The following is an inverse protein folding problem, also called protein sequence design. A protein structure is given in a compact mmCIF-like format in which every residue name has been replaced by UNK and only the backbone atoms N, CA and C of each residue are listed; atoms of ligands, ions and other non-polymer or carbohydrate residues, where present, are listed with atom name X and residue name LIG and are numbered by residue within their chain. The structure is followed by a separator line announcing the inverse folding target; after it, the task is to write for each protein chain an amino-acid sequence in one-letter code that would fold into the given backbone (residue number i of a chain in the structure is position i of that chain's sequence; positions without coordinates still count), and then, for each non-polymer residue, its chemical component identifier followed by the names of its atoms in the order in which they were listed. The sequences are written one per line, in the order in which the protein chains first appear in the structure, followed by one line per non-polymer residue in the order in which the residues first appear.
data_IF_352026744924
#
_entry.id   IF_352026744924
#
_cell.length_a   1.000
_cell.length_b   1.000
_cell.length_c   1.000
_cell.angle_alpha   90.00
_cell.angle_beta   90.00
_cell.angle_gamma   90.00
#
_symmetry.space_group_name_H-M   'P 1'
#
loop_
_entity.id
_entity.type
_entity.pdbx_description
1 polymer ?
#
# COMPACT_ATOMS: atom_id res chain seq x y z
N UNK A 1 6.26 -22.89 -27.48
CA UNK A 1 5.14 -22.95 -26.66
C UNK A 1 5.08 -23.78 -25.55
N UNK A 2 4.90 -23.12 -24.33
CA UNK A 2 4.63 -23.55 -23.19
C UNK A 2 3.55 -24.08 -22.84
N UNK A 3 2.78 -25.39 -22.95
CA UNK A 3 1.71 -26.11 -22.57
C UNK A 3 1.03 -25.79 -21.27
N UNK A 4 0.11 -25.45 -21.11
CA UNK A 4 -0.40 -24.88 -19.79
C UNK A 4 -0.81 -26.23 -19.11
N UNK A 5 -1.16 -26.11 -17.44
CA UNK A 5 -1.90 -26.79 -16.74
C UNK A 5 -3.48 -26.27 -16.66
N UNK A 6 -3.97 -27.26 -17.23
CA UNK A 6 -5.32 -27.20 -17.08
C UNK A 6 -6.21 -27.94 -16.39
N UNK A 7 -7.07 -27.29 -15.14
CA UNK A 7 -7.33 -27.65 -14.24
C UNK A 7 -9.04 -27.27 -14.09
N UNK A 8 -9.84 -28.51 -13.76
CA UNK A 8 -11.73 -28.51 -13.72
C UNK A 8 -11.58 -27.30 -12.14
N UNK A 9 -12.91 -26.35 -12.49
CA UNK A 9 -13.07 -25.18 -11.36
C UNK A 9 -13.20 -26.59 -9.99
N UNK A 10 -13.85 -27.74 -10.80
CA UNK A 10 -14.88 -28.57 -9.40
C UNK A 10 -13.64 -28.77 -8.60
N UNK A 11 -12.15 -28.73 -8.26
CA UNK A 11 -10.98 -29.25 -8.10
C UNK A 11 -10.68 -28.30 -6.83
N UNK A 12 -11.08 -27.14 -7.10
CA UNK A 12 -11.08 -26.16 -6.12
C UNK A 12 -12.72 -25.37 -5.41
N UNK A 13 -13.53 -26.23 -5.28
CA UNK A 13 -14.79 -25.50 -5.47
C UNK A 13 -15.01 -24.36 -5.65
N UNK A 14 -14.68 -24.08 -6.97
CA UNK A 14 -14.98 -22.55 -7.48
C UNK A 14 -16.85 -22.39 -7.57
N UNK A 15 -17.47 -21.30 -7.01
CA UNK A 15 -18.74 -21.41 -7.43
C UNK A 15 -18.87 -20.06 -8.17
N UNK A 16 -19.69 -20.54 -9.39
CA UNK A 16 -19.85 -18.99 -10.16
C UNK A 16 -20.93 -17.74 -9.26
N UNK A 17 -21.90 -17.92 -8.62
CA UNK A 17 -22.13 -17.55 -7.67
C UNK A 17 -21.28 -16.25 -6.82
N UNK A 18 -19.79 -16.94 -6.48
CA UNK A 18 -18.78 -15.93 -6.12
C UNK A 18 -18.50 -15.01 -7.01
N UNK A 19 -18.55 -14.84 -8.12
CA UNK A 19 -18.19 -14.23 -8.90
C UNK A 19 -18.92 -12.77 -9.48
N UNK A 20 -19.12 -11.84 -9.51
CA UNK A 20 -19.78 -10.91 -9.90
C UNK A 20 -20.09 -10.94 -11.11
N UNK A 21 -21.90 -10.64 -10.99
CA UNK A 21 -22.36 -10.73 -12.84
C UNK A 21 -21.75 -10.21 -13.69
N UNK A 22 -21.12 -8.46 -13.30
CA UNK A 22 -21.44 -7.90 -14.35
C UNK A 22 -19.66 -8.81 -14.95
N UNK A 23 -19.01 -9.18 -14.11
CA UNK A 23 -17.66 -9.47 -14.97
C UNK A 23 -17.82 -10.69 -15.85
N UNK A 24 -19.07 -11.90 -15.43
CA UNK A 24 -19.23 -12.78 -16.15
C UNK A 24 -19.63 -12.41 -17.42
N UNK A 25 -20.93 -11.12 -17.26
CA UNK A 25 -21.37 -10.54 -18.47
C UNK A 25 -20.53 -10.01 -19.42
N UNK A 26 -19.24 -9.35 -18.84
CA UNK A 26 -17.85 -8.34 -19.22
C UNK A 26 -17.71 -10.21 -20.32
N UNK A 27 -16.98 -10.82 -19.89
CA UNK A 27 -16.59 -12.33 -20.00
C UNK A 27 -17.29 -12.54 -21.41
N UNK A 28 -18.74 -13.05 -21.15
CA UNK A 28 -19.47 -13.53 -22.07
C UNK A 28 -19.43 -12.91 -23.52
N UNK A 29 -19.91 -11.71 -23.30
CA UNK A 29 -19.56 -10.20 -24.17
C UNK A 29 -18.43 -10.31 -25.15
N UNK A 30 -17.55 -10.46 -24.39
CA UNK A 30 -16.42 -10.74 -25.33
C UNK A 30 -16.09 -12.27 -25.99
N UNK A 31 -16.25 -12.95 -25.64
CA UNK A 31 -16.40 -14.28 -26.04
C UNK A 31 -17.59 -14.46 -27.29
N UNK A 32 -18.56 -13.62 -27.42
CA UNK A 32 -19.55 -13.40 -28.01
C UNK A 32 -19.00 -13.00 -29.56
N UNK A 33 -18.10 -11.63 -29.11
CA UNK A 33 -17.65 -10.88 -30.31
C UNK A 33 -16.02 -11.54 -30.91
N UNK A 34 -15.65 -13.24 -30.47
CA UNK A 34 -14.80 -13.64 -30.47
C UNK A 34 -13.27 -13.65 -30.61
N UNK A 35 -13.48 -12.75 -28.78
CA UNK A 35 -12.32 -12.75 -28.13
C UNK A 35 -12.01 -13.76 -26.99
N UNK A 36 -10.74 -13.75 -26.49
CA UNK A 36 -10.81 -14.89 -25.28
C UNK A 36 -10.94 -13.98 -24.20
N UNK A 37 -11.84 -14.19 -23.45
CA UNK A 37 -11.63 -13.77 -21.74
C UNK A 37 -11.28 -14.16 -21.11
N UNK A 38 -10.97 -13.84 -19.70
CA UNK A 38 -10.57 -14.97 -18.85
C UNK A 38 -10.36 -13.69 -17.67
N UNK A 39 -11.07 -14.26 -16.05
CA UNK A 39 -10.57 -13.85 -14.60
C UNK A 39 -9.27 -14.38 -14.39
N UNK A 40 -8.53 -13.13 -13.63
CA UNK A 40 -7.02 -13.43 -13.64
C UNK A 40 -6.48 -12.77 -12.11
N UNK A 41 -5.47 -13.12 -11.43
CA UNK A 41 -4.70 -12.58 -9.79
C UNK A 41 -5.46 -12.64 -8.99
N UNK A 42 -6.04 -11.72 -7.88
CA UNK A 42 -6.34 -11.33 -7.27
C UNK A 42 -7.45 -12.34 -6.91
N UNK A 43 -8.58 -11.91 -7.80
CA UNK A 43 -9.58 -12.65 -7.72
C UNK A 43 -9.53 -14.07 -7.65
N UNK A 44 -9.11 -14.72 -8.29
CA UNK A 44 -8.46 -16.19 -8.71
C UNK A 44 -7.86 -16.82 -7.63
N UNK A 45 -6.89 -16.06 -7.35
CA UNK A 45 -6.12 -16.50 -5.36
C UNK A 45 -7.30 -17.05 -4.78
N UNK A 46 -7.63 -15.56 -4.25
CA UNK A 46 -8.88 -15.47 -3.29
C UNK A 46 -9.90 -16.96 -3.52
N UNK A 47 -10.45 -16.95 -4.94
CA UNK A 47 -11.66 -18.45 -4.94
C UNK A 47 -10.98 -19.64 -4.38
N UNK A 48 -9.70 -19.71 -5.16
CA UNK A 48 -9.02 -20.72 -5.29
C UNK A 48 -9.14 -21.25 -3.66
N UNK A 49 -8.74 -19.90 -2.58
CA UNK A 49 -8.05 -20.27 -1.11
C UNK A 49 -10.06 -20.61 -0.68
N UNK A 50 -10.98 -20.67 -1.20
CA UNK A 50 -12.44 -20.24 -0.82
C UNK A 50 -12.66 -18.83 -0.06
N UNK A 51 -12.21 -18.09 -0.57
CA UNK A 51 -12.30 -16.39 -0.04
C UNK A 51 -13.36 -15.94 -0.99
N UNK A 52 -13.90 -15.03 -0.24
CA UNK A 52 -14.97 -14.15 -1.56
C UNK A 52 -13.82 -12.90 -1.87
N UNK A 53 -13.53 -12.47 -3.29
CA UNK A 53 -12.83 -11.71 -3.98
C UNK A 53 -13.56 -10.39 -3.47
N UNK A 54 -13.16 -9.32 -3.96
CA UNK A 54 -13.54 -7.99 -3.51
C UNK A 54 -13.65 -6.98 -5.18
N UNK A 55 -12.66 -7.42 -5.77
CA UNK A 55 -12.00 -6.84 -7.20
C UNK A 55 -12.01 -7.77 -7.95
N UNK A 56 -12.60 -7.39 -8.96
CA UNK A 56 -12.23 -8.86 -10.32
C UNK A 56 -11.72 -8.18 -11.46
N UNK A 57 -10.15 -9.08 -11.90
CA UNK A 57 -9.68 -8.03 -13.09
C UNK A 57 -9.98 -9.40 -14.08
N UNK A 58 -9.99 -8.57 -15.42
CA UNK A 58 -10.11 -9.16 -16.75
C UNK A 58 -9.06 -9.14 -17.45
N UNK A 59 -8.57 -9.87 -17.88
CA UNK A 59 -7.79 -9.84 -19.57
C UNK A 59 -8.43 -10.65 -20.57
N UNK A 60 -7.84 -10.14 -21.99
CA UNK A 60 -8.66 -10.73 -23.21
C UNK A 60 -7.43 -10.26 -24.07
N UNK A 61 -7.64 -10.98 -25.06
CA UNK A 61 -6.88 -10.25 -26.51
C UNK A 61 -7.54 -9.11 -27.19
N UNK A 62 -8.64 -9.01 -26.64
CA UNK A 62 -9.61 -7.52 -27.24
C UNK A 62 -8.72 -6.13 -26.92
N UNK A 63 -8.28 -5.54 -27.80
CA UNK A 63 -7.58 -3.98 -27.98
C UNK A 63 -8.24 -3.01 -27.24
N UNK A 64 -7.73 -2.30 -26.12
CA UNK A 64 -8.62 -1.11 -25.75
C UNK A 64 -9.73 -0.43 -26.32
N UNK A 65 -9.12 0.03 -27.64
CA UNK A 65 -9.94 0.81 -28.67
C UNK A 65 -11.29 0.02 -28.84
N UNK A 66 -10.85 -1.85 -28.89
CA UNK A 66 -12.23 -2.47 -29.30
C UNK A 66 -13.15 -2.53 -28.50
N UNK A 67 -12.43 -2.71 -26.92
CA UNK A 67 -13.41 -3.05 -25.71
C UNK A 67 -14.13 -2.00 -25.79
N UNK A 68 -13.68 -0.86 -26.18
CA UNK A 68 -14.48 0.42 -26.01
C UNK A 68 -15.53 0.55 -27.22
N UNK A 69 -15.20 0.28 -27.70
CA UNK A 69 -16.42 0.11 -29.41
C UNK A 69 -17.41 -1.05 -28.55
N UNK A 70 -16.91 -2.25 -27.89
CA UNK A 70 -18.14 -2.88 -27.83
C UNK A 70 -18.90 -3.06 -26.35
N UNK A 71 -18.20 -1.99 -25.11
CA UNK A 71 -18.49 -1.76 -24.33
C UNK A 71 -18.65 -0.22 -23.80
N UNK A 72 -19.65 0.86 -24.21
CA UNK A 72 -19.41 2.49 -24.54
C UNK A 72 -19.77 2.75 -23.01
N UNK A 73 -20.04 2.14 -21.89
CA UNK A 73 -19.49 2.82 -20.87
C UNK A 73 -18.49 2.37 -20.21
N UNK A 74 -17.60 2.23 -20.72
CA UNK A 74 -15.85 1.94 -20.73
C UNK A 74 -14.78 3.27 -21.04
N UNK A 75 -14.05 3.53 -20.43
CA UNK A 75 -13.17 4.40 -20.00
C UNK A 75 -11.24 3.81 -20.21
N UNK A 76 -10.87 4.37 -21.11
CA UNK A 76 -9.00 3.81 -21.14
C UNK A 76 -8.75 4.84 -19.97
N UNK A 77 -7.97 3.81 -19.33
CA UNK A 77 -7.04 4.51 -18.15
C UNK A 77 -5.76 4.41 -18.66
N UNK A 78 -4.71 5.22 -18.03
CA UNK A 78 -3.33 4.71 -17.78
C UNK A 78 -2.64 5.36 -19.87
N UNK A 79 -1.71 5.81 -19.78
CA UNK A 79 -1.33 6.38 -21.03
C UNK A 79 -0.43 5.01 -21.81
N UNK A 80 0.04 4.31 -21.30
CA UNK A 80 1.12 3.57 -21.16
C UNK A 80 1.10 2.48 -21.07
N UNK A 81 0.56 1.79 -19.49
CA UNK A 81 -0.28 1.01 -19.58
C UNK A 81 -2.28 0.59 -19.79
N UNK A 82 -2.27 0.70 -21.04
CA UNK A 82 -3.84 1.16 -21.28
C UNK A 82 -4.58 -0.08 -20.75
N UNK A 83 -5.09 0.22 -19.60
CA UNK A 83 -6.33 -0.69 -19.04
C UNK A 83 -7.85 0.12 -19.30
N UNK A 84 -8.56 -0.57 -19.23
CA UNK A 84 -10.08 -0.46 -19.63
C UNK A 84 -10.84 -0.45 -18.49
N UNK A 85 -11.54 0.88 -17.73
CA UNK A 85 -12.10 0.53 -16.61
C UNK A 85 -13.84 0.63 -17.52
N UNK A 86 -14.37 -0.85 -17.08
CA UNK A 86 -15.86 -0.41 -17.35
C UNK A 86 -16.90 -0.17 -16.26
N UNK A 87 -17.30 0.94 -16.53
CA UNK A 87 -18.19 0.75 -15.16
C UNK A 87 -20.01 0.88 -15.11
N UNK A 88 -19.99 0.28 -13.94
CA UNK A 88 -21.40 -0.11 -13.38
C UNK A 88 -21.89 0.60 -12.43
N UNK A 89 -23.19 0.56 -12.06
CA UNK A 89 -23.83 1.71 -10.67
C UNK A 89 -23.01 1.67 -9.41
N UNK A 90 -22.77 0.28 -9.34
CA UNK A 90 -21.89 -0.17 -7.91
C UNK A 90 -20.67 -1.02 -7.98
N UNK A 91 -20.11 -0.86 -9.20
CA UNK A 91 -18.79 -1.35 -9.67
C UNK A 91 -18.25 -1.02 -10.60
N UNK A 92 -16.60 -0.99 -10.61
CA UNK A 92 -15.47 -1.12 -11.82
C UNK A 92 -15.03 -1.90 -12.35
N UNK A 93 -15.37 -2.77 -13.41
CA UNK A 93 -13.99 -3.84 -13.46
C UNK A 93 -12.95 -3.54 -14.44
N UNK A 94 -11.91 -3.77 -14.16
CA UNK A 94 -11.04 -3.23 -14.69
C UNK A 94 -10.68 -4.80 -16.05
N UNK A 95 -10.71 -4.16 -17.10
CA UNK A 95 -10.47 -4.91 -18.06
C UNK A 95 -9.01 -4.54 -18.82
N UNK A 96 -7.56 -5.77 -19.34
CA UNK A 96 -6.46 -5.59 -19.88
C UNK A 96 -6.52 -6.56 -21.24
N UNK A 97 -6.07 -5.87 -22.05
CA UNK A 97 -5.20 -6.68 -23.13
C UNK A 97 -4.31 -7.73 -22.66
N UNK A 98 -3.78 -8.43 -23.11
CA UNK A 98 -2.80 -9.62 -23.22
C UNK A 98 -1.01 -8.76 -23.46
N UNK A 99 -0.36 -8.74 -22.69
CA UNK A 99 1.14 -8.47 -23.11
C UNK A 99 2.05 -9.18 -23.87
N UNK A 100 2.11 -8.51 -24.77
CA UNK A 100 3.25 -9.48 -25.95
C UNK A 100 4.41 -9.85 -25.13
N UNK A 101 5.35 -11.01 -25.49
CA UNK A 101 6.35 -11.43 -25.16
C UNK A 101 7.70 -10.76 -25.44
N UNK A 102 7.50 -9.96 -26.37
CA UNK A 102 9.14 -9.57 -27.23
C UNK A 102 9.62 -8.14 -26.61
N UNK A 103 10.20 -7.85 -25.33
CA UNK A 103 11.07 -7.09 -25.65
C UNK A 103 12.20 -7.26 -26.29
N UNK A 104 12.00 -6.67 -28.11
CA UNK A 104 13.01 -7.27 -28.75
C UNK A 104 14.59 -6.20 -28.21
N UNK A 105 15.42 -6.30 -27.72
CA UNK A 105 16.70 -6.02 -27.23
C UNK A 105 17.22 -5.23 -27.79
N UNK A 106 16.58 -4.35 -28.62
CA UNK A 106 16.89 -3.00 -29.74
C UNK A 106 16.28 -2.21 -29.73
N UNK A 107 15.31 -2.23 -28.83
CA UNK A 107 13.60 -0.99 -28.60
C UNK A 107 14.27 -0.56 -27.07
N UNK A 108 15.54 0.13 -27.02
CA UNK A 108 15.42 0.83 -25.99
C UNK A 108 14.78 1.06 -24.80
N UNK A 109 14.85 0.83 -23.56
CA UNK A 109 14.02 0.86 -22.38
C UNK A 109 13.93 2.79 -22.88
N UNK A 110 13.06 3.29 -23.60
CA UNK A 110 13.01 5.00 -23.42
C UNK A 110 12.33 5.50 -22.16
N UNK A 111 13.25 5.76 -21.12
CA UNK A 111 13.01 5.99 -20.56
C UNK A 111 12.29 8.34 -20.55
N UNK A 112 10.75 7.95 -20.33
CA UNK A 112 10.24 9.89 -20.15
C UNK A 112 11.33 10.49 -19.37
N UNK A 113 10.84 12.23 -19.65
CA UNK A 113 11.05 12.97 -18.21
C UNK A 113 10.55 12.62 -16.56
N UNK A 114 9.63 11.71 -16.75
CA UNK A 114 9.48 11.28 -15.19
C UNK A 114 10.38 9.93 -14.62
N UNK A 115 11.43 9.93 -15.41
CA UNK A 115 12.12 8.14 -15.24
C UNK A 115 11.01 7.20 -15.41
N UNK A 116 9.94 6.90 -16.35
CA UNK A 116 9.32 5.34 -16.15
C UNK A 116 9.93 5.02 -17.65
N UNK A 117 10.31 3.75 -17.59
CA UNK A 117 10.28 2.83 -18.78
C UNK A 117 9.24 2.78 -19.81
N UNK A 118 9.18 3.48 -21.02
CA UNK A 118 7.96 3.37 -22.26
C UNK A 118 8.92 1.68 -22.63
N UNK A 119 7.98 1.47 -22.96
CA UNK A 119 7.66 -0.09 -23.06
C UNK A 119 6.38 -0.33 -24.27
N UNK A 120 6.56 -0.38 -25.71
CA UNK A 120 5.28 -0.48 -26.80
C UNK A 120 4.15 -1.15 -26.84
N UNK A 121 2.79 -0.98 -27.16
CA UNK A 121 1.78 -1.21 -27.11
C UNK A 121 1.54 -2.47 -27.52
N UNK A 122 2.40 -3.86 -27.70
CA UNK A 122 2.61 -4.67 -28.36
C UNK A 122 1.49 -5.74 -27.37
N UNK A 123 0.26 -5.93 -28.47
CA UNK A 123 -0.57 -7.41 -27.60
C UNK A 123 0.19 -8.71 -28.05
N UNK A 124 0.30 -9.28 -27.13
CA UNK A 124 0.36 -11.03 -26.80
C UNK A 124 -0.84 -12.03 -26.63
N UNK A 125 -0.12 -13.50 -26.81
CA UNK A 125 -1.17 -14.02 -25.82
C UNK A 125 -1.29 -14.75 -25.03
N UNK A 126 -2.08 -15.32 -24.53
CA UNK A 126 -2.05 -15.84 -22.62
C UNK A 126 -0.74 -16.32 -22.29
N UNK A 127 -0.26 -16.54 -22.92
CA UNK A 127 0.86 -17.23 -22.45
C UNK A 127 2.04 -15.94 -21.98
N UNK A 128 2.15 -15.35 -23.23
CA UNK A 128 2.99 -14.06 -23.21
C UNK A 128 2.83 -13.59 -22.01
N UNK A 129 1.42 -12.91 -21.92
CA UNK A 129 0.92 -12.48 -21.02
C UNK A 129 1.36 -12.77 -19.23
N UNK A 130 0.94 -14.16 -18.99
CA UNK A 130 1.82 -14.95 -18.00
C UNK A 130 2.94 -14.99 -17.89
N UNK A 131 4.02 -14.92 -18.24
CA UNK A 131 5.59 -14.41 -18.09
C UNK A 131 5.95 -13.06 -18.16
N UNK A 132 4.88 -12.44 -18.57
CA UNK A 132 5.44 -10.94 -17.92
C UNK A 132 4.94 -10.52 -16.60
N UNK A 133 3.86 -11.41 -16.39
CA UNK A 133 3.46 -11.31 -14.52
C UNK A 133 4.68 -11.32 -13.56
N UNK A 134 4.49 -10.04 -12.30
CA UNK A 134 5.61 -10.56 -11.62
C UNK A 134 5.99 -11.76 -10.96
N UNK A 135 4.89 -12.51 -10.03
CA UNK A 135 4.72 -13.57 -9.28
C UNK A 135 3.53 -14.74 -9.65
N UNK A 136 3.90 -15.76 -9.71
CA UNK A 136 3.12 -17.05 -10.63
C UNK A 136 2.01 -16.89 -9.58
N UNK A 137 2.02 -16.54 -8.32
CA UNK A 137 0.28 -16.55 -7.55
C UNK A 137 -0.53 -15.62 -8.26
N UNK A 138 -0.22 -14.78 -8.76
CA UNK A 138 -0.59 -14.19 -9.88
C UNK A 138 -0.87 -14.01 -11.32
N UNK A 139 -0.25 -15.26 -11.73
CA UNK A 139 -0.45 -15.59 -13.27
C UNK A 139 -1.71 -16.80 -13.55
N UNK A 140 -2.04 -17.14 -12.71
CA UNK A 140 -3.54 -18.07 -12.53
C UNK A 140 -4.42 -17.53 -13.48
N UNK A 141 -5.22 -18.16 -14.51
CA UNK A 141 -6.40 -17.48 -15.16
C UNK A 141 -7.60 -18.33 -15.23
N UNK A 142 -8.83 -18.01 -14.85
CA UNK A 142 -9.70 -19.00 -15.38
C UNK A 142 -10.63 -18.08 -16.16
N UNK A 143 -11.49 -19.48 -16.78
CA UNK A 143 -12.45 -19.55 -17.71
C UNK A 143 -13.92 -19.73 -17.04
N UNK A 144 -14.86 -18.66 -17.05
CA UNK A 144 -15.99 -19.49 -16.17
C UNK A 144 -16.98 -19.57 -17.32
N UNK A 145 -16.79 -19.69 -18.32
CA UNK A 145 -17.76 -20.44 -19.11
C UNK A 145 -17.39 -21.86 -19.55
N UNK A 146 -15.77 -22.17 -20.07
CA UNK A 146 -15.41 -23.37 -19.95
C UNK A 146 -15.14 -23.96 -18.59
N UNK A 147 -15.08 -23.49 -17.18
CA UNK A 147 -15.09 -24.18 -15.98
C UNK A 147 -13.92 -24.91 -16.21
N UNK A 148 -12.53 -23.74 -16.36
CA UNK A 148 -11.27 -24.19 -16.53
C UNK A 148 -10.48 -23.20 -15.78
N UNK A 149 -9.15 -23.45 -14.87
CA UNK A 149 -8.33 -22.80 -14.64
C UNK A 149 -7.34 -23.31 -14.95
N UNK A 150 -6.33 -22.37 -15.43
CA UNK A 150 -5.08 -22.11 -16.40
C UNK A 150 -3.85 -21.67 -15.87
N UNK A 151 -2.85 -22.64 -15.62
CA UNK A 151 -2.01 -22.02 -15.52
C UNK A 151 -0.65 -22.08 -15.98
N UNK A 152 0.65 -21.24 -16.43
CA UNK A 152 1.44 -21.38 -17.10
C UNK A 152 2.80 -21.52 -16.52
N UNK A 153 2.52 -21.25 -15.00
CA UNK A 153 4.10 -20.78 -14.40
C UNK A 153 4.05 -21.41 -13.13
N UNK A 154 3.00 -22.86 -12.15
CA UNK A 154 3.03 -23.48 -11.35
C UNK A 154 2.82 -22.81 -10.03
N UNK A 155 1.55 -21.35 -10.55
CA UNK A 155 1.00 -20.67 -9.43
C UNK A 155 -0.13 -21.29 -8.48
N UNK A 156 -0.42 -21.99 -8.97
CA UNK A 156 -1.24 -23.42 -7.97
C UNK A 156 -0.64 -24.13 -7.08
N UNK A 157 0.54 -24.45 -7.63
CA UNK A 157 1.45 -25.38 -6.71
C UNK A 157 2.15 -24.65 -5.51
N UNK A 158 2.04 -23.43 -5.61
CA UNK A 158 3.15 -21.69 -5.17
C UNK A 158 2.02 -21.30 -4.28
N UNK A 159 0.86 -21.32 -4.25
CA UNK A 159 -0.53 -20.72 -3.89
C UNK A 159 -0.91 -22.06 -2.59
N UNK A 160 -0.50 -23.00 -2.77
CA UNK A 160 -0.52 -24.53 -2.01
C UNK A 160 0.78 -24.41 -0.96
N UNK A 161 1.91 -24.36 -1.53
CA UNK A 161 2.74 -23.94 -1.15
C UNK A 161 3.31 -22.74 -0.44
N UNK A 162 2.07 -21.94 -0.10
CA UNK A 162 2.24 -20.55 0.87
C UNK A 162 3.65 -19.69 0.34
N UNK A 163 4.40 -19.51 -1.13
CA UNK A 163 5.28 -19.24 -1.49
C UNK A 163 5.30 -18.41 -2.87
N UNK A 164 6.03 -17.14 -2.28
CA UNK A 164 6.23 -15.76 -3.54
C UNK A 164 7.26 -15.93 -4.26
N UNK A 165 7.03 -16.51 -5.16
CA UNK A 165 8.09 -16.75 -6.31
C UNK A 165 7.83 -15.97 -7.67
N UNK A 166 9.28 -15.51 -8.15
CA UNK A 166 9.36 -14.99 -9.26
C UNK A 166 8.95 -15.47 -10.89
N UNK A 167 8.37 -14.97 -11.52
CA UNK A 167 7.84 -15.68 -12.69
C UNK A 167 9.65 -15.39 -13.86
N UNK A 168 10.25 -15.82 -14.03
CA UNK A 168 11.77 -15.80 -14.43
C UNK A 168 12.51 -16.17 -13.56
N UNK A 169 13.96 -15.59 -13.86
CA UNK A 169 14.94 -15.66 -12.89
C UNK A 169 14.72 -13.85 -12.23
N UNK A 170 14.92 -14.40 -10.84
CA UNK A 170 14.64 -13.12 -9.13
C UNK A 170 15.29 -12.51 -9.78
N UNK A 171 16.74 -12.46 -9.98
CA UNK A 171 17.71 -11.46 -10.60
C UNK A 171 17.62 -10.75 -11.43
N UNK A 172 17.78 -11.03 -12.27
CA UNK A 172 17.31 -9.96 -13.83
C UNK A 172 15.83 -9.45 -13.47
N UNK A 173 14.71 -10.12 -13.08
CA UNK A 173 13.79 -9.07 -12.56
C UNK A 173 13.47 -8.48 -11.61
N UNK A 174 14.07 -8.90 -10.60
CA UNK A 174 14.52 -7.14 -9.67
C UNK A 174 15.72 -5.75 -10.28
N UNK A 175 16.38 -6.08 -11.21
CA UNK A 175 17.40 -5.68 -11.89
C UNK A 175 16.53 -4.95 -12.87
N UNK A 176 15.64 -5.09 -13.57
CA UNK A 176 14.57 -4.58 -14.89
C UNK A 176 14.18 -3.58 -14.11
N UNK A 177 13.09 -3.83 -12.71
CA UNK A 177 12.47 -3.28 -11.99
C UNK A 177 12.49 -3.41 -10.12
N UNK A 178 13.39 -2.79 -9.59
CA UNK A 178 13.36 -2.92 -8.71
C UNK A 178 12.48 -2.27 -7.47
N UNK A 179 11.29 -2.08 -8.31
CA UNK A 179 10.11 -2.21 -7.16
C UNK A 179 9.48 -3.31 -7.12
N UNK A 180 9.67 -4.38 -7.80
CA UNK A 180 9.71 -5.62 -7.34
C UNK A 180 9.40 -6.29 -6.03
N UNK A 181 10.48 -5.69 -5.42
CA UNK A 181 11.25 -6.16 -4.46
C UNK A 181 10.03 -5.65 -3.45
N UNK A 182 9.86 -4.20 -3.71
CA UNK A 182 8.38 -3.70 -2.31
C UNK A 182 7.22 -4.74 -2.49
N UNK A 183 6.82 -5.06 -3.88
CA UNK A 183 5.90 -5.78 -4.25
C UNK A 183 5.83 -7.14 -3.86
N UNK A 184 6.82 -7.62 -3.55
CA UNK A 184 7.64 -9.08 -2.87
C UNK A 184 6.71 -9.17 -1.60
N UNK A 185 7.20 -8.46 -0.82
CA UNK A 185 7.09 -7.90 0.49
C UNK A 185 6.01 -7.81 0.59
N UNK A 186 5.48 -7.06 -0.02
CA UNK A 186 3.97 -6.33 -0.05
C UNK A 186 3.06 -7.66 -0.51
N UNK A 187 3.06 -8.64 -1.58
CA UNK A 187 2.44 -10.12 -1.19
C UNK A 187 2.78 -11.05 0.04
N UNK A 188 4.02 -11.18 0.29
CA UNK A 188 4.31 -11.89 1.06
C UNK A 188 3.61 -11.78 2.60
N UNK A 189 3.53 -10.20 2.74
CA UNK A 189 2.84 -9.74 3.63
C UNK A 189 1.38 -9.81 3.93
N UNK A 190 0.68 -9.67 2.73
CA UNK A 190 -0.76 -9.51 2.74
C UNK A 190 -1.35 -11.15 2.60
N UNK A 191 -0.25 -12.32 1.87
CA UNK A 191 -1.08 -13.27 1.46
C UNK A 191 -0.93 -14.40 2.79
N UNK A 192 0.52 -13.42 3.92
CA UNK A 192 0.84 -14.48 4.71
C UNK A 192 1.98 -15.77 4.20
N UNK A 193 2.44 -15.45 3.22
CA UNK A 193 3.28 -16.42 2.62
C UNK A 193 4.91 -15.89 2.62
N UNK A 194 6.02 -17.02 2.51
CA UNK A 194 7.46 -16.44 2.56
C UNK A 194 7.52 -16.56 1.23
N UNK A 195 8.94 -15.65 1.51
CA UNK A 195 9.46 -15.33 0.17
C UNK A 195 10.54 -16.43 -0.56
N UNK A 196 10.20 -17.25 -1.40
CA UNK A 196 11.58 -18.56 -1.93
C UNK A 196 12.87 -17.83 -2.04
N UNK A 197 14.14 -18.89 -1.26
CA UNK A 197 15.34 -18.27 -1.10
C UNK A 197 15.53 -17.49 -2.53
N UNK A 198 15.56 -18.34 -3.66
CA UNK A 198 15.65 -17.11 -4.58
C UNK A 198 15.57 -15.93 -5.21
N UNK A 199 14.08 -15.50 -4.77
CA UNK A 199 13.62 -14.43 -4.47
C UNK A 199 14.36 -13.69 -3.31
N UNK A 200 15.07 -14.30 -2.07
CA UNK A 200 15.20 -13.50 -1.21
C UNK A 200 16.93 -13.17 -1.35
N UNK A 201 17.49 -14.57 -2.07
CA UNK A 201 18.92 -14.02 -2.19
C UNK A 201 19.29 -12.06 -3.47
N UNK A 202 17.97 -12.55 -4.37
CA UNK A 202 18.30 -11.02 -5.38
C UNK A 202 17.54 -9.86 -4.87
N UNK A 203 16.49 -9.85 -3.49
CA UNK A 203 15.91 -8.96 -2.66
C UNK A 203 17.69 -8.23 -2.02
N UNK A 204 18.05 -9.13 -1.36
CA UNK A 204 19.20 -8.76 -0.57
C UNK A 204 19.97 -8.31 -1.18
N UNK A 205 20.27 -8.50 -2.62
CA UNK A 205 21.65 -7.88 -3.63
C UNK A 205 21.45 -6.89 -3.79
N UNK A 206 20.10 -6.42 -4.53
CA UNK A 206 19.65 -5.49 -5.26
C UNK A 206 18.89 -4.16 -4.80
N UNK A 207 18.33 -4.54 -3.35
CA UNK A 207 17.90 -3.76 -2.25
C UNK A 207 18.14 -2.21 -2.47
N UNK A 208 19.68 -1.86 -3.06
CA UNK A 208 19.86 -0.65 -2.76
C UNK A 208 19.57 0.22 -3.58
N UNK A 209 19.39 -0.62 -5.09
CA UNK A 209 18.83 0.25 -6.10
C UNK A 209 17.16 0.52 -5.86
N UNK A 210 16.60 0.26 -5.19
CA UNK A 210 15.15 1.00 -4.75
C UNK A 210 15.26 2.70 -4.40
N UNK A 211 17.02 3.27 -3.85
CA UNK A 211 16.89 4.63 -3.62
C UNK A 211 16.90 5.61 -5.53
N UNK A 212 17.24 4.47 -6.21
CA UNK A 212 17.40 5.15 -8.03
C UNK A 212 15.99 4.90 -8.53
N UNK A 213 14.94 4.80 -8.05
CA UNK A 213 13.79 4.58 -8.55
C UNK A 213 12.77 5.76 -8.27
N UNK A 214 11.94 6.22 -9.44
CA UNK A 214 11.69 7.40 -9.67
C UNK A 214 10.05 7.73 -8.07
N UNK A 215 10.41 9.16 -7.13
CA UNK A 215 10.14 8.55 -6.47
C UNK A 215 7.96 8.89 -6.21
N UNK A 216 7.50 9.18 -7.28
CA UNK A 216 6.23 9.00 -7.10
C UNK A 216 5.74 7.10 -6.96
N UNK A 217 6.84 5.81 -7.70
CA UNK A 217 6.68 4.75 -7.65
C UNK A 217 7.20 4.48 -6.43
N UNK A 218 7.74 4.91 -5.84
CA UNK A 218 7.90 4.35 -4.31
C UNK A 218 6.56 4.88 -3.35
N UNK A 219 6.61 6.37 -3.49
CA UNK A 219 5.24 6.76 -2.70
C UNK A 219 4.44 5.85 -3.08
N UNK A 220 3.55 5.08 -4.26
CA UNK A 220 2.42 4.27 -4.62
C UNK A 220 2.54 2.90 -3.81
N UNK A 221 4.10 1.93 -4.43
CA UNK A 221 4.06 1.23 -3.03
C UNK A 221 3.76 1.23 -1.53
N UNK A 222 4.44 2.28 -1.25
CA UNK A 222 4.18 2.56 0.15
C UNK A 222 3.32 2.65 0.51
N UNK A 223 2.26 3.65 0.16
CA UNK A 223 0.72 3.46 0.23
C UNK A 223 0.17 2.04 0.51
N UNK A 224 0.40 1.02 -1.07
CA UNK A 224 -0.18 0.06 -0.88
C UNK A 224 0.57 -0.94 0.16
N UNK A 225 1.63 -1.01 0.73
CA UNK A 225 2.51 -1.83 1.99
C UNK A 225 1.47 -1.40 3.38
N UNK A 226 1.37 -0.07 3.62
CA UNK A 226 0.71 0.41 4.93
C UNK A 226 -0.80 0.36 4.68
N UNK A 227 -1.23 0.85 3.38
CA UNK A 227 -3.21 1.03 3.37
C UNK A 227 -3.67 0.22 3.23
N UNK A 228 -3.46 -0.86 3.04
CA UNK A 228 -4.58 -2.14 2.76
C UNK A 228 -4.21 -3.41 3.83
N UNK A 229 -3.76 -2.96 5.24
CA UNK A 229 -4.97 -3.76 6.12
C UNK A 229 -4.05 -4.91 6.37
N UNK A 230 -2.18 -4.98 5.75
CA UNK A 230 -1.11 -5.76 6.65
C UNK A 230 0.16 -4.82 6.68
N UNK A 231 -0.42 -3.24 6.81
CA UNK A 231 0.34 -2.67 7.42
C UNK A 231 1.67 -2.88 8.80
N UNK A 232 0.90 -3.98 9.53
CA UNK A 232 2.19 -4.51 10.64
C UNK A 232 3.25 -5.36 10.20
N UNK A 233 2.82 -6.69 9.67
CA UNK A 233 3.19 -7.61 8.68
C UNK A 233 4.06 -7.00 7.60
N UNK A 234 4.00 -6.02 6.88
CA UNK A 234 5.00 -5.22 6.03
C UNK A 234 5.90 -4.89 7.11
N UNK A 235 5.51 -3.93 8.03
CA UNK A 235 6.85 -3.45 8.64
C UNK A 235 7.81 -4.19 8.90
N UNK A 236 7.45 -5.34 9.47
CA UNK A 236 7.83 -6.93 9.90
C UNK A 236 9.37 -7.19 9.01
N UNK A 237 8.11 -7.28 7.83
CA UNK A 237 9.26 -8.27 7.00
C UNK A 237 10.12 -6.87 5.72
N UNK A 238 10.05 -6.03 5.84
CA UNK A 238 10.41 -4.53 5.41
C UNK A 238 11.64 -4.77 6.62
N UNK A 239 11.80 -4.50 8.23
CA UNK A 239 12.98 -4.45 9.07
C UNK A 239 13.46 -6.03 8.91
N UNK A 240 12.79 -7.01 8.85
CA UNK A 240 13.71 -8.12 8.77
C UNK A 240 14.74 -7.96 7.69
N UNK A 241 14.39 -7.34 6.19
CA UNK A 241 14.72 -7.68 5.28
C UNK A 241 16.25 -5.61 4.85
N UNK A 242 16.25 -4.94 6.27
CA UNK A 242 16.52 -4.20 6.12
C UNK A 242 16.47 -2.43 4.81
N UNK A 243 14.92 -3.69 4.65
CA UNK A 243 14.36 -2.36 3.22
C UNK A 243 14.18 -1.27 3.70
N UNK A 244 13.36 -1.10 5.10
CA UNK A 244 12.76 -0.05 5.33
C UNK A 244 13.79 0.88 5.78
N UNK A 245 15.02 1.08 6.23
CA UNK A 245 16.28 1.65 6.10
C UNK A 245 16.27 2.48 5.05
N UNK A 246 15.89 2.16 3.96
CA UNK A 246 16.54 2.33 2.26
C UNK A 246 15.39 3.34 2.15
N UNK A 247 14.22 3.28 2.75
CA UNK A 247 12.80 3.79 2.34
C UNK A 247 13.08 5.17 2.95
N UNK A 248 13.10 5.00 4.38
CA UNK A 248 12.87 6.43 5.35
C UNK A 248 14.79 6.18 6.01
N UNK A 249 15.87 6.24 4.73
CA UNK A 249 17.21 6.68 5.69
C UNK A 249 17.32 7.93 6.83
N UNK A 250 15.97 8.78 6.61
CA UNK A 250 16.57 9.35 7.80
C UNK A 250 15.71 9.35 9.40
N UNK A 251 14.79 8.83 9.02
CA UNK A 251 14.29 7.56 10.09
C UNK A 251 15.10 6.47 10.88
N UNK A 252 15.08 7.20 12.03
CA UNK A 252 15.99 5.51 12.61
C UNK A 252 14.95 4.54 12.80
N UNK A 253 15.41 3.45 12.32
CA UNK A 253 14.62 2.04 13.01
C UNK A 253 15.52 1.37 13.87
N UNK A 254 15.20 1.88 15.07
CA UNK A 254 15.69 1.08 15.95
C UNK A 254 14.65 0.52 16.86
N UNK A 255 14.44 -1.14 16.46
CA UNK A 255 13.92 -2.17 17.07
C UNK A 255 13.50 -1.56 18.39
N UNK A 256 14.44 -1.21 19.43
CA UNK A 256 14.76 -1.27 20.68
C UNK A 256 14.00 0.00 21.02
N UNK A 257 13.82 0.71 20.54
CA UNK A 257 13.10 2.31 21.04
C UNK A 257 11.96 2.18 19.86
N UNK A 258 11.67 2.15 18.86
CA UNK A 258 10.43 2.30 18.30
C UNK A 258 9.90 1.07 17.93
N UNK A 259 10.09 0.25 17.58
CA UNK A 259 9.80 -1.14 17.39
C UNK A 259 7.82 -1.46 18.05
N UNK A 260 8.04 -1.00 19.37
CA UNK A 260 6.41 -0.59 19.80
C UNK A 260 5.73 0.43 18.98
N UNK A 261 6.19 1.53 18.84
CA UNK A 261 5.47 2.62 18.49
C UNK A 261 4.95 2.14 16.85
N UNK A 262 6.15 1.65 16.24
CA UNK A 262 5.43 1.30 14.60
C UNK A 262 4.41 0.02 14.97
N UNK A 263 4.91 -0.91 15.66
CA UNK A 263 3.96 -2.00 16.01
C UNK A 263 2.40 -1.61 16.32
N UNK A 264 2.18 -0.92 17.44
CA UNK A 264 1.11 0.14 17.60
C UNK A 264 0.56 0.58 16.63
N UNK A 265 1.41 1.28 15.51
CA UNK A 265 0.69 2.32 14.61
C UNK A 265 -0.25 1.28 13.75
N UNK A 266 0.92 0.31 13.10
CA UNK A 266 0.59 -0.32 12.02
C UNK A 266 -0.79 -1.21 12.24
N UNK A 267 -0.37 -1.93 13.75
CA UNK A 267 -1.66 -2.76 14.00
C UNK A 267 -2.78 -2.38 14.09
N UNK A 268 -2.93 -0.87 14.51
CA UNK A 268 -3.94 0.55 14.66
C UNK A 268 -5.00 0.79 13.42
N UNK A 269 -3.42 0.62 12.19
CA UNK A 269 -3.94 0.91 10.93
C UNK A 269 -4.80 0.12 10.35
N UNK A 270 -4.14 -1.24 10.36
CA UNK A 270 -4.85 -2.79 9.86
C UNK A 270 -6.52 -3.08 10.64
N UNK A 271 -6.16 -2.42 11.82
CA UNK A 271 -7.50 -2.51 12.66
C UNK A 271 -8.59 -1.81 12.05
N UNK A 272 -8.11 -0.33 11.16
CA UNK A 272 -8.76 0.72 10.89
C UNK A 272 -9.56 0.06 9.64
N UNK A 273 -8.65 -0.41 8.91
CA UNK A 273 -9.04 -0.86 7.67
C UNK A 273 -10.37 -1.82 7.45
N UNK A 274 -9.97 -2.78 8.70
CA UNK A 274 -10.58 -4.19 8.65
C UNK A 274 -12.12 -3.44 8.80
N UNK A 275 -12.09 -2.90 9.77
CA UNK A 275 -13.34 -1.94 10.20
C UNK A 275 -14.06 -1.02 9.02
N UNK A 276 -13.36 -1.08 7.90
CA UNK A 276 -13.68 0.08 6.66
C UNK A 276 -13.90 1.58 7.34
N UNK A 277 -12.83 1.99 8.34
CA UNK A 277 -12.63 3.27 8.27
C UNK A 277 -11.78 3.98 7.34
N UNK A 278 -11.99 5.08 7.13
CA UNK A 278 -11.14 5.70 6.39
C UNK A 278 -9.73 6.16 6.91
N UNK A 279 -8.80 5.38 6.05
CA UNK A 279 -7.37 5.75 6.48
C UNK A 279 -6.88 6.97 5.62
N UNK A 280 -5.88 7.66 6.48
CA UNK A 280 -5.03 8.89 6.15
C UNK A 280 -3.72 8.31 5.82
N UNK A 281 -3.02 8.85 4.44
CA UNK A 281 -1.85 8.62 4.53
C UNK A 281 -0.67 10.21 5.05
N UNK A 282 -0.79 10.90 4.73
CA UNK A 282 -0.34 12.41 5.83
C UNK A 282 -0.11 11.14 7.14
N UNK A 283 -1.44 10.76 7.89
CA UNK A 283 -0.95 10.28 9.11
C UNK A 283 -0.08 9.46 9.26
N UNK A 284 0.07 8.45 8.37
CA UNK A 284 1.29 7.40 7.88
C UNK A 284 2.50 7.96 7.89
N UNK A 285 2.96 9.32 6.91
CA UNK A 285 3.60 9.91 6.67
C UNK A 285 4.24 10.69 8.46
N UNK A 286 3.21 10.84 9.05
CA UNK A 286 3.13 11.76 10.11
C UNK A 286 3.96 10.39 11.35
N UNK A 287 3.94 9.18 10.78
CA UNK A 287 4.48 8.00 12.15
C UNK A 287 5.70 7.62 11.46
N UNK A 288 5.85 7.30 10.41
CA UNK A 288 7.19 6.91 9.58
C UNK A 288 7.89 7.38 9.76
N UNK A 289 8.00 9.11 10.00
CA UNK A 289 9.13 10.18 9.91
C UNK A 289 9.29 11.02 11.11
N UNK A 290 8.39 10.43 12.12
CA UNK A 290 8.57 10.89 13.95
C UNK A 290 9.83 10.49 14.35
N UNK A 291 10.29 9.40 14.33
CA UNK A 291 11.38 9.04 14.66
C UNK A 291 12.82 9.82 14.63
N UNK A 292 12.97 10.79 13.66
CA UNK A 292 14.16 11.83 13.56
C UNK A 292 13.56 12.84 14.49
N UNK A 293 12.40 13.55 14.69
CA UNK A 293 11.96 14.78 14.93
C UNK A 293 12.26 14.65 16.59
N UNK A 294 11.98 13.47 16.96
CA UNK A 294 11.69 12.96 18.37
C UNK A 294 13.21 12.90 18.98
N UNK A 295 14.14 12.49 17.78
CA UNK A 295 15.92 12.15 18.74
C UNK A 295 16.25 14.33 18.19
N UNK A 296 16.04 14.59 17.14
CA UNK A 296 16.51 15.87 17.07
C UNK A 296 16.08 16.70 17.86
N UNK A 297 14.97 16.76 18.57
CA UNK A 297 14.57 17.63 19.26
C UNK A 297 14.33 17.60 20.87
N UNK A 298 14.85 15.90 21.43
CA UNK A 298 14.51 15.91 22.52
C UNK A 298 13.58 16.24 23.25
N UNK A 299 12.34 15.93 22.70
CA UNK A 299 10.94 16.39 23.02
C UNK A 299 10.59 15.43 24.39
N UNK A 300 10.79 14.34 24.17
CA UNK A 300 10.85 13.94 25.72
C UNK A 300 11.10 14.00 26.45
N UNK A 301 12.58 14.61 26.63
CA UNK A 301 13.51 15.28 27.58
C UNK A 301 13.31 16.47 28.02
N UNK A 302 14.68 17.47 27.21
CA UNK A 302 13.85 19.04 27.46
C UNK A 302 14.34 19.64 26.09
N UNK A 303 12.99 19.61 25.36
CA UNK A 303 12.33 20.47 23.76
C UNK A 303 13.75 21.33 23.74
N UNK A 304 14.32 21.29 22.97
CA UNK A 304 14.91 21.90 21.90
C UNK A 304 14.11 22.76 21.25
N UNK A 305 13.37 23.75 20.69
CA UNK A 305 12.07 24.10 20.11
C UNK A 305 12.82 24.62 18.62
N UNK A 306 14.19 25.27 18.94
CA UNK A 306 15.20 25.30 17.44
C UNK A 306 14.81 24.32 16.24
N UNK A 307 15.53 23.15 17.35
CA UNK A 307 15.67 22.20 16.14
C UNK A 307 14.28 21.08 16.23
N UNK A 308 12.95 21.36 16.98
CA UNK A 308 12.03 20.76 16.51
C UNK A 308 12.05 21.43 14.99
N UNK A 309 11.67 22.77 15.18
CA UNK A 309 11.30 23.53 13.92
C UNK A 309 12.17 23.26 12.64
N UNK A 310 13.34 22.68 12.53
CA UNK A 310 14.28 22.91 11.67
C UNK A 310 14.64 21.42 11.21
N UNK A 311 13.77 20.60 12.44
CA UNK A 311 13.82 18.75 12.02
C UNK A 311 12.54 18.45 11.08
N UNK A 312 11.43 19.36 11.71
CA UNK A 312 10.29 19.72 10.94
C UNK A 312 10.18 19.54 9.35
N UNK A 313 10.57 20.54 8.98
CA UNK A 313 11.05 21.15 7.70
C UNK A 313 11.72 20.35 7.13
N UNK A 314 13.28 19.59 7.69
CA UNK A 314 14.15 19.47 7.36
C UNK A 314 13.58 18.25 6.70
N UNK A 315 13.25 17.13 7.52
CA UNK A 315 12.99 16.16 7.37
C UNK A 315 11.54 15.42 6.02
N UNK A 316 10.69 16.63 5.84
CA UNK A 316 9.76 16.60 4.87
C UNK A 316 10.60 16.53 3.57
N UNK A 317 11.96 17.40 3.72
CA UNK A 317 12.38 18.08 2.28
C UNK A 317 12.99 16.49 1.84
N UNK A 318 14.09 16.30 2.87
CA UNK A 318 14.69 14.83 2.40
C UNK A 318 13.70 13.49 1.80
N UNK A 319 12.37 13.88 2.76
CA UNK A 319 11.57 12.42 1.75
C UNK A 319 11.06 12.85 0.93
N UNK A 320 10.97 13.63 0.66
CA UNK A 320 10.62 14.06 -0.75
C UNK A 320 11.07 13.90 -2.12
N UNK A 321 12.54 13.72 -1.91
CA UNK A 321 13.53 13.24 -2.72
C UNK A 321 13.53 11.45 -3.08
N UNK A 322 13.12 10.70 -2.31
CA UNK A 322 12.79 9.30 -2.14
C UNK A 322 11.26 8.79 -2.14
N UNK A 323 10.58 9.31 -1.87
CA UNK A 323 9.00 9.82 -2.02
C UNK A 323 7.79 10.66 -2.63
N UNK A 324 7.68 11.08 -3.63
CA UNK A 324 6.59 12.01 -3.87
C UNK A 324 5.78 12.24 -3.27
N UNK A 325 5.62 12.95 -2.13
CA UNK A 325 4.45 12.95 -0.94
C UNK A 325 3.57 13.77 -1.62
N UNK A 326 2.35 13.54 -1.76
CA UNK A 326 1.69 14.67 -2.37
C UNK A 326 1.36 16.30 -1.31
N UNK A 327 0.98 17.27 -1.63
CA UNK A 327 0.98 18.85 -1.28
C UNK A 327 -0.03 18.47 0.18
N UNK A 328 -1.14 18.10 -0.45
CA UNK A 328 -2.31 17.76 0.59
C UNK A 328 -1.67 17.36 1.85
N UNK A 329 -0.90 16.32 1.58
CA UNK A 329 -0.70 15.38 3.14
C UNK A 329 0.73 16.24 3.74
N UNK A 330 1.29 17.03 3.03
CA UNK A 330 2.33 17.53 3.72
C UNK A 330 1.91 18.54 4.79
N UNK A 331 0.96 19.37 4.71
CA UNK A 331 -0.13 20.48 5.15
C UNK A 331 -0.53 19.63 6.54
N UNK A 332 -1.27 18.46 6.30
CA UNK A 332 -1.76 17.35 6.93
C UNK A 332 -0.60 17.22 8.51
N UNK A 333 0.52 16.43 7.92
CA UNK A 333 1.69 16.29 8.38
C UNK A 333 2.51 16.88 9.50
N UNK A 334 2.27 18.16 8.89
CA UNK A 334 3.20 19.15 9.50
C UNK A 334 1.83 19.55 10.58
N UNK A 335 0.78 19.97 10.27
CA UNK A 335 -0.03 20.33 11.68
C UNK A 335 -0.26 19.00 12.80
N UNK A 336 0.01 18.15 12.63
CA UNK A 336 -0.19 16.66 13.12
C UNK A 336 1.34 16.76 14.40
N UNK A 337 1.91 17.39 13.70
CA UNK A 337 4.03 17.44 14.72
C UNK A 337 3.51 18.66 15.51
N UNK A 338 2.57 19.75 14.88
CA UNK A 338 3.01 21.25 15.21
C UNK A 338 1.89 20.84 16.75
N UNK A 339 0.66 20.21 16.52
CA UNK A 339 -0.20 19.65 17.64
C UNK A 339 0.47 19.38 18.93
N UNK A 340 1.34 18.51 18.96
CA UNK A 340 2.28 17.50 19.74
C UNK A 340 2.88 18.14 20.79
N UNK A 341 3.36 19.71 20.29
CA UNK A 341 3.90 20.60 21.13
C UNK A 341 2.23 21.25 21.82
N UNK A 342 1.47 21.73 21.08
CA UNK A 342 0.36 21.82 21.72
C UNK A 342 -0.28 21.53 23.02
N UNK A 343 -0.15 19.95 22.78
CA UNK A 343 -0.75 19.25 23.83
C UNK A 343 -0.25 19.63 25.55
N UNK A 344 0.99 20.36 25.45
CA UNK A 344 1.90 20.53 26.35
C UNK A 344 1.32 21.90 27.00
N UNK A 345 0.79 22.50 26.32
CA UNK A 345 0.08 24.37 27.13
C UNK A 345 -1.61 23.95 26.77
N UNK A 346 -1.30 23.60 28.07
CA UNK A 346 -3.03 23.75 28.35
C UNK A 346 -3.48 25.06 29.03
N UNK A 347 -4.75 25.47 28.43
CA UNK A 347 -5.23 26.55 28.80
C UNK A 347 -6.60 27.05 28.40
N UNK A 348 -6.56 28.52 28.46
CA UNK A 348 -8.29 28.99 27.97
C UNK A 348 -8.20 28.66 26.17
N UNK A 349 -7.47 28.85 25.86
CA UNK A 349 -6.98 28.43 24.37
C UNK A 349 -7.23 27.01 23.56
N UNK A 350 -7.14 25.99 25.07
CA UNK A 350 -7.70 24.88 24.91
C UNK A 350 -8.80 24.55 24.22
N UNK A 351 -9.72 24.86 24.25
CA UNK A 351 -11.20 24.82 24.38
C UNK A 351 -11.23 25.11 22.45
N UNK A 352 -10.63 25.86 22.25
CA UNK A 352 -10.30 26.26 20.93
C UNK A 352 -9.28 25.32 19.58
N UNK A 353 -9.10 24.98 20.38
CA UNK A 353 -7.57 23.89 19.92
C UNK A 353 -8.68 22.63 20.39
N UNK A 354 -9.62 22.39 20.86
CA UNK A 354 -10.19 20.87 20.69
C UNK A 354 -11.20 20.91 19.83
N UNK A 355 -11.71 21.74 19.39
CA UNK A 355 -12.42 21.49 17.94
C UNK A 355 -11.61 22.03 16.84
N UNK A 356 -11.09 22.11 16.78
CA UNK A 356 -9.72 22.14 15.46
C UNK A 356 -10.06 20.56 14.72
N UNK A 357 -10.28 20.52 13.04
CA UNK A 357 -10.61 19.72 12.62
C UNK A 357 -9.20 18.52 12.21
N UNK A 358 -7.98 19.14 13.03
CA UNK A 358 -6.78 18.13 13.16
C UNK A 358 -7.13 17.77 14.56
N UNK A 359 -7.34 17.98 14.96
CA UNK A 359 -7.37 17.21 16.71
C UNK A 359 -7.37 16.15 17.07
N UNK A 360 -8.32 15.35 15.62
CA UNK A 360 -8.43 13.95 16.04
C UNK A 360 -7.25 12.99 16.08
N UNK A 361 -6.70 13.27 14.73
CA UNK A 361 -5.40 13.11 14.42
C UNK A 361 -3.99 13.27 14.86
N UNK A 362 -3.89 14.50 15.09
CA UNK A 362 -2.88 14.46 16.23
C UNK A 362 -3.27 13.68 17.84
N UNK A 363 -3.87 14.07 18.35
CA UNK A 363 -4.61 12.84 19.53
C UNK A 363 -4.62 11.68 19.33
N UNK A 364 -4.64 11.32 17.94
CA UNK A 364 -4.62 9.55 17.53
C UNK A 364 -3.16 9.25 17.97
N UNK A 365 -1.97 10.46 17.51
CA UNK A 365 -0.70 10.19 17.18
C UNK A 365 -0.26 10.27 18.34
N UNK A 366 -0.68 11.39 19.50
CA UNK A 366 -0.15 11.36 21.08
C UNK A 366 -0.07 9.76 21.45
N UNK A 367 -1.53 9.05 21.52
CA UNK A 367 -1.85 8.19 22.07
C UNK A 367 -0.49 7.11 22.04
N UNK A 368 -0.22 6.84 20.14
CA UNK A 368 0.56 6.41 19.80
C UNK A 368 2.00 6.39 20.15
N UNK A 369 2.60 7.69 21.00
CA UNK A 369 3.58 8.46 20.93
C UNK A 369 4.24 7.76 22.42
N UNK A 370 2.75 7.33 23.23
CA UNK A 370 3.14 7.20 24.75
C UNK A 370 3.75 5.90 24.66
N UNK A 371 3.67 5.18 23.96
CA UNK A 371 4.65 3.56 23.52
C UNK A 371 6.04 4.46 23.38
N UNK A 372 7.03 5.05 23.41
CA UNK A 372 8.20 5.65 23.29
C UNK A 372 8.03 6.68 24.46
N UNK A 373 6.93 7.48 24.33
CA UNK A 373 7.29 8.67 25.83
C UNK A 373 6.42 8.05 27.29
N UNK A 374 6.09 7.04 28.06
CA UNK A 374 5.30 6.41 28.55
C UNK A 374 4.73 7.70 29.91
N UNK A 375 5.49 8.85 29.94
CA UNK A 375 5.08 10.05 30.52
C UNK A 375 3.83 10.62 30.19
N UNK A 376 3.66 10.28 29.01
CA UNK A 376 1.99 10.71 27.84
C UNK A 376 1.08 10.15 28.55
N UNK A 377 0.92 9.39 29.07
CA UNK A 377 -0.56 8.55 29.73
C UNK A 377 -1.00 9.49 30.70
N UNK A 378 -0.72 10.41 31.94
CA UNK A 378 -1.65 11.00 32.46
C UNK A 378 -2.44 12.21 31.62
N UNK A 379 -1.46 12.66 30.77
CA UNK A 379 -1.73 13.74 29.86
C UNK A 379 -2.94 13.83 28.66
N UNK A 380 -2.23 12.28 28.08
CA UNK A 380 -3.43 11.58 27.13
C UNK A 380 -4.86 11.08 27.68
N UNK A 381 -5.20 11.20 29.02
CA UNK A 381 -6.29 10.28 30.11
C UNK A 381 -6.73 12.32 30.15
N UNK A 382 -5.62 13.28 30.43
CA UNK A 382 -6.34 14.80 30.69
C UNK A 382 -7.09 14.95 29.63
N UNK A 383 -6.13 14.91 27.90
CA UNK A 383 -7.12 15.69 27.04
C UNK A 383 -7.97 14.42 26.86
N UNK A 384 -8.30 13.51 26.55
CA UNK A 384 -8.97 12.34 26.42
C UNK A 384 -10.70 13.10 27.03
N UNK A 385 -10.24 12.96 28.22
CA UNK A 385 -11.79 13.39 29.64
C UNK A 385 -11.84 14.78 28.89
N UNK A 386 -10.81 15.72 28.69
CA UNK A 386 -11.89 17.21 28.45
C UNK A 386 -11.67 17.21 26.70
N UNK A 387 -11.78 16.41 25.93
CA UNK A 387 -12.24 16.36 24.36
C UNK A 387 -13.65 15.86 24.51
N UNK A 388 -13.99 15.14 25.65
CA UNK A 388 -15.63 14.12 25.36
C UNK A 388 -16.27 15.21 26.61
N UNK A 389 -15.62 16.20 27.03
CA UNK A 389 -16.11 17.14 28.71
C UNK A 389 -17.23 18.13 27.70
N UNK A 390 -18.61 18.73 28.22
CA UNK A 390 -19.11 20.00 27.69
C UNK A 390 -17.94 21.14 28.22
N UNK A 391 -18.84 22.13 28.17
CA UNK A 391 -17.83 23.34 28.11
C UNK A 391 -17.78 23.83 29.52
N UNK A 392 -18.86 23.70 30.46
CA UNK A 392 -18.93 24.03 32.29
C UNK A 392 -17.94 23.02 32.63
N UNK A 393 -17.48 21.58 32.20
CA UNK A 393 -16.80 20.54 32.57
C UNK A 393 -15.46 21.33 32.06
N UNK A 394 -15.39 21.35 30.63
CA UNK A 394 -13.79 22.23 30.32
C UNK A 394 -13.57 23.30 30.91
N UNK A 395 -13.87 23.88 31.75
CA UNK A 395 -13.60 25.34 32.22
C UNK A 395 -13.54 24.93 33.69
N UNK A 396 -14.28 23.86 34.44
CA UNK A 396 -13.69 23.43 35.94
C UNK A 396 -12.58 22.49 35.68
N UNK A 397 -12.54 21.81 34.50
CA UNK A 397 -11.27 20.84 34.38
C UNK A 397 -9.41 22.15 34.64
N UNK A 398 -9.95 23.30 33.35
CA UNK A 398 -8.78 24.59 32.94
C UNK A 398 -8.64 24.99 34.66
N UNK A 399 -9.66 25.08 35.52
CA UNK A 399 -8.97 25.93 36.97
C UNK A 399 -8.61 25.19 38.03
N UNK A 400 -8.93 23.98 37.64
CA UNK A 400 -8.36 22.57 38.45
C UNK A 400 -6.75 22.49 38.11
N UNK A 401 -6.56 22.51 36.36
CA UNK A 401 -5.29 22.08 35.99
C UNK A 401 -4.17 23.01 36.37
N UNK A 402 -4.79 24.80 36.61
CA UNK A 402 -4.39 25.99 36.97
C UNK A 402 -3.65 26.23 38.41
N UNK A 403 -4.97 25.84 39.22
CA UNK A 403 -4.77 25.86 40.80
C UNK A 403 -3.31 24.72 41.00
N UNK A 404 -3.17 23.71 39.98
CA UNK A 404 -2.18 22.77 40.28
C UNK A 404 -0.99 22.98 40.25
N UNK A 405 -0.73 24.36 39.23
CA UNK A 405 0.60 25.09 38.65
C UNK A 405 0.66 26.36 39.31
N UNK A 406 0.39 26.68 40.04
CA UNK A 406 0.63 27.81 41.39
C UNK A 406 1.20 27.70 42.43
N UNK A 407 2.84 27.74 42.52
CA UNK A 407 3.10 27.20 43.79
C UNK A 407 2.26 27.68 44.76
N UNK A 408 1.84 27.22 45.87
CA UNK A 408 1.98 27.47 47.29
C UNK A 408 2.84 28.38 47.63
#
# INVERSE_FOLDING_TARGET
MVLPEVYSEKRFGINKENISPNALSIINKLKNNGFSAYLVGGCIRDLIRGLLPKDFDIVTNCQPEQIRKIFKNSRIIGRRFKLVHITFPDEVIETTTFRSGSDSSDDALKIDDDGRILRDNNWGTQEEDAFRRDFTVNAVYYDPFNKEVIDYTSGIKDLKNKSIKFIGVPETRVQEDPVRILRAIRFAAKLNFSIEEGALRAIEKHKTKLSEMPPARIYEEIIKLFLSGHAEKSYELLSKHQIFNILFPHSRNDPRVFGNFFRKTFSNTDSRYRNNKKLNPGFLFATLLWPRIFEESAIDTKLNFRKYYQSVSSVIRKQQTISAIPRRFISFIKDVWMYQIRFNKIGKKSINFSKNIRYRASFDFLEVRESIEPKLKERIKWWKEFYESNYDKKIKMLNIYRKRREPR
#
